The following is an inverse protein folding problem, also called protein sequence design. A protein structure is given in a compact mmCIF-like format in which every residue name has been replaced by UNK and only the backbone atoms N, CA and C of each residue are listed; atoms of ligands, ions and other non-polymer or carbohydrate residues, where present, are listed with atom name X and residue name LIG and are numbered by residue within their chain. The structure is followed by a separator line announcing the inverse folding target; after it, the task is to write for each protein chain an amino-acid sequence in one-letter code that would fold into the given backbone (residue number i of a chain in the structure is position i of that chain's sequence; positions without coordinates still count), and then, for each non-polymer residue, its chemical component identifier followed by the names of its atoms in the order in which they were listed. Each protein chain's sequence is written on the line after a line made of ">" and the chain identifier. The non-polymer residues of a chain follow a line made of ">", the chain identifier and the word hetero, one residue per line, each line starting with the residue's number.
data_IF_451544968216
#
_entry.id   IF_451544968216
#
_cell.length_a   1.000
_cell.length_b   1.000
_cell.length_c   1.000
_cell.angle_alpha   90.00
_cell.angle_beta   90.00
_cell.angle_gamma   90.00
#
_symmetry.space_group_name_H-M   'P 1'
#
loop_
_entity.id
_entity.type
_entity.pdbx_description
1 polymer ?
#
# COMPACT_ATOMS: atom_id res chain seq x y z
N UNK A 1 6.33 2.19 -6.95
CA UNK A 1 5.42 2.03 -5.71
C UNK A 1 4.13 1.65 -5.95
N UNK A 2 2.95 1.82 -6.12
CA UNK A 2 2.07 1.26 -6.05
C UNK A 2 1.39 0.88 -7.93
N UNK A 3 2.08 1.90 -8.83
CA UNK A 3 1.68 1.39 -10.01
C UNK A 3 2.72 0.51 -10.95
N UNK A 4 3.70 -0.29 -9.81
CA UNK A 4 4.32 -1.42 -10.85
C UNK A 4 2.92 -2.43 -10.20
N UNK A 5 1.96 -2.73 -9.54
CA UNK A 5 1.03 -3.51 -9.32
C UNK A 5 0.27 -3.28 -10.59
N UNK A 6 -0.26 -2.48 -11.41
CA UNK A 6 -1.11 -1.94 -12.35
C UNK A 6 -0.16 -2.54 -13.70
N UNK A 7 0.93 -2.18 -13.89
CA UNK A 7 1.83 -2.93 -14.53
C UNK A 7 2.02 -4.76 -14.91
N UNK A 8 2.19 -4.76 -13.36
CA UNK A 8 1.85 -6.29 -13.11
C UNK A 8 0.64 -7.03 -13.68
N UNK A 9 -0.46 -6.35 -13.67
CA UNK A 9 -2.16 -6.92 -13.58
C UNK A 9 -2.65 -6.73 -15.78
N UNK A 10 -1.51 -5.73 -16.08
CA UNK A 10 -1.78 -5.39 -17.43
C UNK A 10 -1.14 -7.16 -18.02
N UNK A 11 0.63 -7.55 -17.51
CA UNK A 11 1.32 -8.21 -18.08
C UNK A 11 0.11 -9.54 -17.83
N UNK A 12 0.15 -9.77 -16.96
CA UNK A 12 -0.71 -11.19 -16.09
C UNK A 12 -2.24 -11.68 -17.04
N UNK A 13 -2.84 -10.47 -17.35
CA UNK A 13 -4.27 -10.17 -17.91
C UNK A 13 -4.33 -10.13 -19.20
N UNK A 14 -2.81 -10.13 -20.45
CA UNK A 14 -2.54 -9.65 -21.27
C UNK A 14 -3.36 -8.41 -21.65
N UNK A 15 -3.53 -7.11 -21.18
CA UNK A 15 -4.32 -6.37 -21.23
C UNK A 15 -3.85 -5.47 -22.60
N UNK A 16 -4.53 -5.11 -23.81
CA UNK A 16 -4.32 -4.06 -24.40
C UNK A 16 -4.07 -3.03 -24.46
N UNK A 17 -3.32 -2.21 -25.05
CA UNK A 17 -2.88 -0.65 -24.84
C UNK A 17 -4.74 0.15 -24.31
N UNK A 18 -5.57 -0.22 -24.96
CA UNK A 18 -6.58 0.72 -24.89
C UNK A 18 -7.11 0.15 -23.79
N UNK A 19 -6.87 -0.78 -23.16
CA UNK A 19 -7.47 -1.24 -21.97
C UNK A 19 -6.70 -1.03 -20.71
N UNK A 20 -5.75 -0.55 -20.93
CA UNK A 20 -4.61 -0.08 -19.49
C UNK A 20 -5.30 0.70 -18.30
N UNK A 21 -6.28 1.25 -18.42
CA UNK A 21 -7.16 1.98 -17.51
C UNK A 21 -8.17 1.28 -16.44
N UNK A 22 -8.17 -0.60 -17.59
CA UNK A 22 -8.78 -1.20 -16.42
C UNK A 22 -8.06 -2.09 -15.29
N UNK A 23 -6.43 -1.81 -15.34
CA UNK A 23 -5.89 -2.44 -14.66
C UNK A 23 -5.52 -1.63 -12.80
N UNK A 24 -5.67 -0.28 -13.13
CA UNK A 24 -6.12 0.30 -12.09
C UNK A 24 -7.20 0.37 -11.70
N UNK A 25 -8.43 -0.03 -12.36
CA UNK A 25 -10.01 -0.10 -11.73
C UNK A 25 -9.96 -1.54 -11.41
N UNK A 26 -9.71 -2.42 -11.93
CA UNK A 26 -8.99 -3.72 -10.86
C UNK A 26 -8.29 -3.65 -9.73
N UNK A 27 -7.31 -2.96 -9.29
CA UNK A 27 -6.20 -3.09 -7.87
C UNK A 27 -7.18 -2.63 -7.70
N UNK A 28 -8.17 -1.50 -7.80
CA UNK A 28 -8.65 -0.50 -6.70
C UNK A 28 -10.35 -1.62 -6.36
N UNK A 29 -10.68 -2.41 -7.14
CA UNK A 29 -11.97 -3.73 -6.97
C UNK A 29 -11.03 -4.03 -6.42
N UNK A 30 -10.26 -5.35 -6.18
CA UNK A 30 -9.94 -6.82 -6.25
C UNK A 30 -8.67 -6.54 -5.18
N UNK A 31 -8.10 -5.61 -5.20
CA UNK A 31 -7.09 -5.45 -4.08
C UNK A 31 -5.99 -6.34 -4.37
N UNK A 32 -5.58 -6.96 -2.79
CA UNK A 32 -4.56 -8.60 -2.61
C UNK A 32 -6.02 -9.26 -1.92
N UNK A 33 -6.70 -10.62 -2.35
CA UNK A 33 -7.34 -11.25 -1.35
C UNK A 33 -6.49 -12.34 -1.57
N UNK A 34 -5.53 -13.03 -0.28
CA UNK A 34 -5.16 -14.66 -0.50
C UNK A 34 -5.88 -15.55 -0.56
N UNK A 35 -7.40 -15.89 -0.35
CA UNK A 35 -8.64 -16.60 -0.55
C UNK A 35 -9.13 -16.63 -1.83
N UNK A 36 -8.75 -15.52 -2.77
CA UNK A 36 -9.22 -15.80 -4.05
C UNK A 36 -8.82 -16.94 -4.83
N UNK A 37 -9.93 -17.84 -5.67
CA UNK A 37 -9.70 -18.94 -5.92
C UNK A 37 -9.73 -19.14 -7.53
N UNK A 38 -10.45 -18.40 -8.66
CA UNK A 38 -10.48 -17.74 -9.99
C UNK A 38 -10.92 -17.19 -10.26
N UNK A 39 -10.62 -16.69 -11.22
CA UNK A 39 -11.15 -15.71 -12.60
C UNK A 39 -10.31 -14.01 -12.23
N UNK A 40 -10.97 -13.39 -12.64
CA UNK A 40 -10.16 -11.81 -12.17
C UNK A 40 -9.58 -11.28 -11.00
N UNK A 41 -10.55 -11.75 -10.16
CA UNK A 41 -9.91 -11.61 -8.65
C UNK A 41 -8.71 -12.26 -8.40
N UNK A 42 -8.43 -13.66 -8.62
CA UNK A 42 -7.55 -14.52 -8.21
C UNK A 42 -6.76 -13.59 -9.12
N UNK A 43 -6.52 -13.56 -10.48
CA UNK A 43 -5.53 -12.99 -11.52
C UNK A 43 -4.68 -11.54 -10.49
N UNK A 44 -5.77 -10.92 -10.09
CA UNK A 44 -5.34 -9.56 -9.39
C UNK A 44 -4.59 -9.37 -8.52
N UNK A 45 -4.90 -10.43 -7.77
CA UNK A 45 -4.01 -11.01 -5.91
C UNK A 45 -2.79 -11.40 -6.19
N UNK A 46 -2.36 -12.22 -7.36
CA UNK A 46 -1.44 -12.63 -7.34
C UNK A 46 -0.81 -11.71 -8.39
N UNK A 47 -1.01 -10.58 -9.13
CA UNK A 47 -0.51 -9.72 -9.70
C UNK A 47 0.11 -8.82 -8.30
N UNK A 48 -0.58 -8.47 -7.40
CA UNK A 48 -0.38 -7.65 -6.30
C UNK A 48 0.66 -8.44 -5.53
N UNK A 49 0.35 -9.15 -5.10
CA UNK A 49 1.32 -10.52 -4.21
C UNK A 49 2.30 -10.14 -4.80
N UNK A 50 2.72 -10.95 -6.21
CA UNK A 50 4.21 -10.57 -6.69
C UNK A 50 5.06 -9.15 -6.26
N UNK A 51 4.10 -7.60 -6.35
CA UNK A 51 4.65 -6.92 -5.93
C UNK A 51 5.02 -6.82 -4.97
N UNK A 52 3.77 -6.70 -3.88
CA UNK A 52 4.04 -7.12 -2.43
C UNK A 52 5.23 -7.96 -1.68
N UNK A 53 5.28 -8.73 -2.11
CA UNK A 53 6.71 -9.88 -1.72
C UNK A 53 7.73 -8.94 -1.97
N UNK A 54 7.85 -8.26 -3.69
CA UNK A 54 8.77 -7.74 -3.17
C UNK A 54 9.13 -6.44 -2.38
N UNK A 55 8.25 -5.38 -2.52
CA UNK A 55 8.43 -4.44 -1.36
C UNK A 55 8.17 -4.81 0.23
N UNK A 56 8.05 -6.38 0.49
CA UNK A 56 8.07 -6.89 1.66
C UNK A 56 9.81 -7.25 1.86
N UNK A 57 10.49 -7.77 0.84
CA UNK A 57 12.23 -7.88 1.02
C UNK A 57 12.63 -6.67 1.41
N UNK A 58 12.48 -5.87 0.76
CA UNK A 58 12.89 -4.45 0.38
C UNK A 58 12.54 -3.79 2.31
N UNK A 59 11.52 -3.62 2.55
CA UNK A 59 11.33 -3.14 4.34
C UNK A 59 11.87 -3.97 5.12
N UNK A 60 12.10 -5.85 5.10
CA UNK A 60 12.50 -6.62 5.97
C UNK A 60 14.32 -6.05 5.70
N UNK A 61 14.62 -5.73 4.44
CA UNK A 61 15.94 -4.95 4.46
C UNK A 61 16.25 -3.61 5.37
N UNK A 62 15.17 -3.03 5.06
CA UNK A 62 15.37 -1.55 5.86
C UNK A 62 15.01 -1.90 7.28
N UNK A 63 14.30 -2.95 7.91
CA UNK A 63 14.63 -2.90 9.44
C UNK A 63 15.47 -3.58 9.95
N UNK A 64 16.07 -4.35 8.83
CA UNK A 64 17.62 -5.53 9.23
C UNK A 64 18.81 -4.32 9.22
N UNK A 65 18.79 -3.06 8.67
CA UNK A 65 20.15 -2.19 8.69
C UNK A 65 19.46 -1.33 9.88
N UNK A 66 18.16 -0.70 10.10
CA UNK A 66 18.32 -0.07 11.24
C UNK A 66 18.51 -0.70 12.47
N UNK A 67 18.48 -1.61 12.53
CA UNK A 67 18.60 -2.60 14.09
C UNK A 67 20.46 -2.45 14.09
N UNK A 68 20.71 -3.67 13.20
CA UNK A 68 22.08 -4.25 12.92
C UNK A 68 23.17 -2.60 12.75
N UNK A 69 22.63 -1.55 12.24
CA UNK A 69 23.82 -0.36 11.98
C UNK A 69 22.69 0.59 12.61
N UNK A 70 21.98 1.09 13.10
CA UNK A 70 21.97 2.30 13.37
C UNK A 70 21.25 2.02 15.17
N UNK A 71 21.44 0.78 15.46
CA UNK A 71 21.45 0.07 17.06
C UNK A 71 19.78 0.65 17.43
N UNK A 72 18.96 0.52 16.87
CA UNK A 72 17.68 0.53 16.73
C UNK A 72 17.00 -0.38 17.02
N UNK A 73 15.56 -0.47 18.19
CA UNK A 73 14.92 -0.95 18.34
C UNK A 73 14.42 -1.71 17.49
N UNK A 74 13.21 -2.84 17.63
CA UNK A 74 12.88 -3.53 16.99
C UNK A 74 11.39 -2.59 16.87
N UNK A 75 11.04 -2.60 15.39
CA UNK A 75 9.44 -1.63 15.38
C UNK A 75 8.96 -1.80 15.97
N UNK A 76 7.45 -1.54 16.73
CA UNK A 76 6.31 -2.29 17.49
C UNK A 76 5.39 -1.84 16.80
N UNK A 77 5.28 -1.69 15.37
CA UNK A 77 3.75 -1.33 14.24
C UNK A 77 4.46 -0.52 13.24
N UNK A 78 3.59 -0.88 12.02
CA UNK A 78 3.47 0.00 10.82
C UNK A 78 2.71 0.94 10.73
N UNK A 79 2.80 1.92 10.18
CA UNK A 79 1.56 3.18 9.65
C UNK A 79 1.92 3.02 8.46
N UNK A 80 0.64 2.88 7.24
CA UNK A 80 0.98 2.93 5.51
C UNK A 80 -0.13 3.84 5.56
N UNK A 81 1.04 4.66 4.68
CA UNK A 81 0.41 6.18 3.78
C UNK A 81 0.50 6.11 2.75
N UNK A 82 0.11 6.65 1.81
CA UNK A 82 0.00 7.61 0.42
C UNK A 82 -1.21 6.50 -0.73
N UNK A 83 -1.19 6.70 -1.27
CA UNK A 83 -2.02 6.30 -2.36
C UNK A 83 -2.30 4.55 -2.30
N UNK A 84 -1.13 4.05 -1.87
CA UNK A 84 -1.29 2.73 -2.40
C UNK A 84 -1.47 2.25 -0.86
N UNK A 85 -1.57 3.13 0.16
CA UNK A 85 -1.81 2.03 0.78
C UNK A 85 -4.01 1.84 1.10
N UNK A 86 -3.87 2.72 0.01
CA UNK A 86 -5.80 2.57 0.26
C UNK A 86 -5.90 1.07 -0.93
N UNK A 87 -5.38 0.38 -0.44
CA UNK A 87 -5.47 -1.16 -1.54
C UNK A 87 -5.97 -1.68 -0.63
N UNK A 88 -6.93 -2.47 -0.87
CA UNK A 88 -7.78 -3.88 -0.22
C UNK A 88 -6.98 -4.81 0.19
N UNK A 89 -6.75 -5.21 1.59
CA UNK A 89 -5.59 -6.33 1.86
C UNK A 89 -4.70 -5.94 2.16
N UNK A 90 -3.86 -4.88 1.81
CA UNK A 90 -2.73 -4.48 1.61
C UNK A 90 -1.91 -4.30 3.55
N UNK A 91 -2.48 -4.02 3.96
CA UNK A 91 -2.78 -3.81 5.94
C UNK A 91 -2.58 -5.30 6.25
N UNK A 92 -3.38 -6.27 5.75
CA UNK A 92 -3.41 -7.56 6.71
C UNK A 92 -2.02 -8.17 6.10
N UNK A 93 -1.93 -8.28 4.61
CA UNK A 93 -1.31 -9.07 4.47
C UNK A 93 0.18 -8.18 4.84
N UNK A 94 0.68 -7.37 5.44
CA UNK A 94 2.17 -6.36 6.13
C UNK A 94 1.70 -7.08 7.21
N UNK A 95 0.79 -7.21 8.31
CA UNK A 95 0.99 -7.38 9.49
C UNK A 95 0.89 -8.94 9.50
N UNK A 96 0.33 -9.58 8.73
CA UNK A 96 1.05 -11.00 8.57
C UNK A 96 2.41 -11.41 8.04
N UNK A 97 2.73 -11.03 7.38
CA UNK A 97 4.04 -11.24 7.00
C UNK A 97 5.53 -10.69 7.85
N UNK A 98 4.67 -9.59 8.93
CA UNK A 98 6.20 -8.84 9.63
C UNK A 98 5.61 -9.29 10.83
N UNK A 99 4.60 -9.80 11.04
CA UNK A 99 4.07 -9.86 12.51
C UNK A 99 3.98 -8.95 13.38
N UNK A 100 3.43 -7.70 12.72
CA UNK A 100 3.32 -6.27 13.29
C UNK A 100 2.46 -5.70 12.93
N UNK A 101 1.63 -5.07 14.39
CA UNK A 101 0.22 -4.48 13.71
C UNK A 101 0.46 -3.18 12.67
N UNK A 102 -0.52 -3.43 11.97
CA UNK A 102 -0.30 -2.58 10.26
C UNK A 102 -1.77 -1.57 11.08
N UNK A 103 -1.84 -0.14 10.62
CA UNK A 103 -2.25 0.53 10.61
C UNK A 103 -2.65 1.75 9.62
N UNK A 104 -3.35 1.80 8.70
CA UNK A 104 -3.86 2.64 7.66
C UNK A 104 -4.08 3.92 8.43
N UNK A 105 -2.79 4.88 8.20
CA UNK A 105 -2.92 6.23 8.51
C UNK A 105 -4.64 7.00 7.97
N UNK A 106 -4.90 7.43 8.10
CA UNK A 106 -6.01 8.99 7.65
C UNK A 106 -5.49 10.24 7.89
N UNK A 107 -4.82 10.87 7.51
CA UNK A 107 -4.23 12.19 8.04
C UNK A 107 -4.90 13.46 7.94
N UNK A 108 -6.43 12.96 7.71
CA UNK A 108 -7.39 13.58 8.72
C UNK A 108 -7.83 13.50 10.11
N UNK A 109 -7.35 12.60 10.62
CA UNK A 109 -7.58 11.81 11.80
C UNK A 109 -6.25 11.85 12.61
N UNK A 110 -5.34 12.40 12.17
CA UNK A 110 -3.86 13.02 13.31
C UNK A 110 -4.97 13.89 14.28
N UNK A 111 -4.64 13.47 15.40
CA UNK A 111 -4.77 14.32 16.37
C UNK A 111 -3.68 15.19 16.59
N UNK A 112 -4.80 16.32 16.41
CA UNK A 112 -4.01 18.03 16.92
C UNK A 112 -3.75 18.64 15.20
N UNK A 113 -4.19 18.65 14.39
CA UNK A 113 -4.51 18.64 12.84
C UNK A 113 -5.93 19.13 12.81
N UNK A 114 -6.32 20.58 12.69
CA UNK A 114 -7.20 21.48 12.56
C UNK A 114 -7.42 21.59 11.01
N UNK A 115 -8.30 20.91 10.05
CA UNK A 115 -8.57 21.05 8.54
C UNK A 115 -9.70 22.13 8.50
N UNK A 116 -9.05 23.27 7.26
CA UNK A 116 -10.63 24.11 6.89
C UNK A 116 -11.90 23.45 6.41
N UNK A 117 -12.54 23.52 6.68
CA UNK A 117 -13.88 22.87 6.56
C UNK A 117 -14.23 22.90 4.79
N UNK A 118 -13.56 23.32 3.80
CA UNK A 118 -13.42 23.29 2.26
C UNK A 118 -12.55 22.61 1.73
N UNK A 119 -11.50 22.09 2.89
CA UNK A 119 -10.07 20.95 2.30
C UNK A 119 -10.99 19.44 1.94
N UNK A 120 -10.63 19.42 0.84
CA UNK A 120 -10.96 17.56 0.25
C UNK A 120 -10.37 16.79 1.16
N UNK A 121 -10.86 16.75 2.27
CA UNK A 121 -10.40 15.36 3.37
C UNK A 121 -9.79 13.92 2.65
N UNK A 122 -10.50 13.40 1.52
CA UNK A 122 -10.68 12.40 0.67
C UNK A 122 -9.31 12.18 0.30
N UNK A 123 -8.59 13.71 -0.39
CA UNK A 123 -7.31 13.26 -0.45
C UNK A 123 -6.06 13.84 0.69
N UNK A 124 -5.98 14.04 1.34
CA UNK A 124 -5.07 14.17 2.91
C UNK A 124 -4.31 12.88 3.06
N UNK A 125 -4.83 12.05 2.70
CA UNK A 125 -3.60 10.47 2.27
C UNK A 125 -2.41 10.90 1.70
N UNK A 126 -2.55 11.86 0.46
CA UNK A 126 -1.48 11.83 -0.48
C UNK A 126 -0.44 13.08 -0.10
N UNK A 127 -0.98 13.78 0.96
CA UNK A 127 -0.57 14.94 1.27
C UNK A 127 0.49 14.91 2.65
N UNK A 128 0.89 13.65 2.98
CA UNK A 128 1.73 13.58 4.30
C UNK A 128 2.68 14.06 4.34
N UNK A 129 3.31 14.08 3.32
CA UNK A 129 4.80 14.92 2.88
C UNK A 129 4.34 16.19 2.81
N UNK A 130 3.61 16.88 2.28
CA UNK A 130 3.27 18.18 2.12
C UNK A 130 2.78 18.56 4.13
N UNK A 131 2.73 17.80 4.72
CA UNK A 131 2.28 17.92 6.18
C UNK A 131 3.10 18.13 7.09
N UNK A 132 4.12 16.96 6.89
CA UNK A 132 5.67 16.98 7.21
C UNK A 132 6.35 17.74 7.23
N UNK A 133 6.22 18.56 6.08
CA UNK A 133 7.02 19.69 5.46
C UNK A 133 7.04 21.23 5.91
N UNK A 134 5.36 21.15 6.63
CA UNK A 134 4.99 22.53 7.10
C UNK A 134 5.01 21.75 8.74
N UNK A 135 5.05 21.81 9.11
CA UNK A 135 5.43 21.44 10.70
C UNK A 135 6.62 22.17 11.31
#
# INVERSE_FOLDING_TARGET
>A
GSSRIDNQIIKDMELKPDEFQKAELYKKTYGFNPNAVAGTEYICSQSAKKILDSILADIKMCIDFYITRCSGEHPGKIYLIGGGSQMKGVDEYFERALNLPTHRINAATIKGLEFNSHLDTSRLNFLVNALGTAM
#
